data_IF_713823267799
#
_entry.id   IF_713823267799
#
_cell.length_a   1.000
_cell.length_b   1.000
_cell.length_c   1.000
_cell.angle_alpha   90.00
_cell.angle_beta   90.00
_cell.angle_gamma   90.00
#
_symmetry.space_group_name_H-M   'P 1'
#
loop_
_entity.id
_entity.type
_entity.pdbx_description
1 polymer ?
#
# COMPACT_ATOMS: atom_id res chain seq x y z
N UNK A 1 43.78 18.68 1.88
CA UNK A 1 42.91 18.09 3.10
C UNK A 1 41.65 17.75 2.75
N UNK A 2 41.60 16.58 2.84
CA UNK A 2 40.55 15.88 2.23
C UNK A 2 39.55 15.03 3.19
N UNK A 3 38.25 15.38 3.19
CA UNK A 3 37.66 15.31 4.38
C UNK A 3 36.66 13.92 3.41
N UNK A 4 37.12 13.05 3.39
CA UNK A 4 36.35 11.89 2.97
C UNK A 4 35.57 11.43 3.94
N UNK A 5 34.62 11.94 3.67
CA UNK A 5 33.39 11.46 4.39
C UNK A 5 33.28 9.70 4.70
N UNK A 6 33.42 9.11 5.45
CA UNK A 6 33.52 7.39 5.64
C UNK A 6 32.12 7.59 6.01
N UNK A 7 31.06 6.91 4.71
CA UNK A 7 29.68 6.27 4.83
C UNK A 7 30.20 4.90 5.46
N UNK A 8 29.68 4.49 6.92
CA UNK A 8 29.80 3.70 7.55
C UNK A 8 28.96 2.40 6.59
N UNK A 9 29.27 1.32 6.41
CA UNK A 9 28.67 0.54 5.73
C UNK A 9 28.20 -0.63 6.94
N UNK A 10 26.70 0.12 7.04
CA UNK A 10 25.71 -0.87 8.03
C UNK A 10 25.99 -2.38 7.57
N UNK A 11 26.10 -3.05 8.77
CA UNK A 11 26.39 -4.13 8.61
C UNK A 11 25.07 -5.30 8.09
N UNK A 12 25.41 -6.84 7.05
CA UNK A 12 24.23 -7.27 7.16
C UNK A 12 22.93 -7.25 7.77
N UNK A 13 23.11 -7.41 9.29
CA UNK A 13 21.97 -7.84 9.73
C UNK A 13 20.98 -6.63 9.69
N UNK A 14 21.63 -5.25 9.77
CA UNK A 14 21.13 -4.02 9.71
C UNK A 14 20.54 -4.04 8.39
N UNK A 15 21.38 -4.24 7.55
CA UNK A 15 20.58 -3.94 5.77
C UNK A 15 19.51 -5.09 5.80
N UNK A 16 19.51 -5.99 6.34
CA UNK A 16 18.22 -6.70 6.34
C UNK A 16 17.11 -6.72 7.23
N UNK A 17 17.18 -5.79 8.20
CA UNK A 17 16.61 -5.70 9.67
C UNK A 17 14.98 -5.09 9.23
N UNK A 18 14.66 -4.52 8.20
CA UNK A 18 13.31 -4.32 7.52
C UNK A 18 12.61 -5.30 7.09
N UNK A 19 13.95 -5.76 6.03
CA UNK A 19 12.81 -7.14 5.35
C UNK A 19 12.90 -7.95 5.83
N UNK A 20 13.22 -8.44 7.73
CA UNK A 20 13.02 -9.62 8.34
C UNK A 20 11.41 -9.02 9.12
N UNK A 21 10.84 -7.95 9.42
CA UNK A 21 10.25 -7.48 9.92
C UNK A 21 8.75 -7.47 9.62
N UNK A 22 9.15 -6.84 8.28
CA UNK A 22 8.04 -7.09 6.87
C UNK A 22 7.46 -8.88 6.57
N UNK A 23 8.25 -9.51 6.57
CA UNK A 23 8.23 -10.76 6.50
C UNK A 23 7.74 -11.13 4.64
N UNK A 24 6.48 -11.76 4.88
CA UNK A 24 6.10 -12.01 3.22
C UNK A 24 4.74 -11.10 3.18
N UNK A 25 5.30 -11.18 1.49
CA UNK A 25 4.35 -10.29 0.98
C UNK A 25 2.96 -11.29 0.53
N UNK A 26 2.07 -10.76 0.66
CA UNK A 26 0.68 -11.14 1.34
C UNK A 26 -0.77 -11.01 0.05
N UNK A 27 -0.11 -9.36 0.06
CA UNK A 27 -1.19 -9.16 -1.12
C UNK A 27 -0.34 -7.72 -2.64
N UNK A 28 -1.22 -8.16 -2.97
CA UNK A 28 -0.38 -6.73 -4.53
C UNK A 28 -1.92 -6.02 -5.13
N UNK A 29 -1.92 -4.69 -5.08
CA UNK A 29 -2.67 -3.94 -4.46
C UNK A 29 -2.96 -3.31 -6.55
N UNK A 30 -3.51 -2.99 -7.02
CA UNK A 30 -3.79 -2.61 -8.84
C UNK A 30 -4.89 -1.57 -8.65
N UNK A 31 -4.11 -0.34 -8.56
CA UNK A 31 -5.60 0.99 -8.75
C UNK A 31 -5.56 0.75 -10.28
N UNK A 32 -6.89 0.74 -10.62
CA UNK A 32 -7.67 0.70 -12.09
C UNK A 32 -8.87 2.40 -12.00
N UNK A 33 -8.69 2.47 -13.09
CA UNK A 33 -9.72 3.46 -13.72
C UNK A 33 -11.10 3.13 -13.51
N UNK A 34 -11.48 1.96 -13.87
CA UNK A 34 -12.60 1.41 -14.26
C UNK A 34 -12.88 -0.25 -13.69
N UNK A 35 -13.44 -0.81 -12.82
CA UNK A 35 -13.74 -1.47 -12.04
C UNK A 35 -14.60 -2.55 -12.73
N UNK A 36 -15.00 -1.94 -13.49
CA UNK A 36 -16.16 -3.44 -14.44
C UNK A 36 -15.16 -3.63 -15.40
N UNK A 37 -14.27 -3.13 -16.10
CA UNK A 37 -13.52 -3.73 -17.59
C UNK A 37 -12.50 -4.08 -16.63
N UNK A 38 -11.53 -3.97 -15.37
CA UNK A 38 -10.71 -4.90 -14.81
C UNK A 38 -11.60 -6.53 -14.23
N UNK A 39 -12.41 -6.12 -13.65
CA UNK A 39 -13.37 -8.00 -13.78
C UNK A 39 -13.43 -8.45 -14.99
N UNK A 40 -13.84 -7.83 -15.85
CA UNK A 40 -14.60 -8.69 -17.41
C UNK A 40 -12.89 -8.94 -17.40
N UNK A 41 -11.92 -8.54 -17.39
CA UNK A 41 -10.52 -8.70 -17.83
C UNK A 41 -9.99 -10.06 -17.67
N UNK A 42 -10.55 -10.20 -15.85
CA UNK A 42 -10.76 -11.50 -14.73
C UNK A 42 -11.15 -12.38 -14.93
N UNK A 43 -12.09 -12.26 -15.18
CA UNK A 43 -13.30 -13.15 -16.46
C UNK A 43 -12.52 -14.16 -17.50
N UNK A 44 -12.50 -12.79 -18.52
CA UNK A 44 -12.03 -13.39 -19.50
C UNK A 44 -10.77 -14.47 -19.57
N UNK A 45 -9.47 -13.87 -18.95
CA UNK A 45 -8.28 -14.21 -18.75
C UNK A 45 -8.46 -15.20 -18.03
N UNK A 46 -8.68 -15.46 -16.66
CA UNK A 46 -8.53 -16.21 -15.62
C UNK A 46 -9.64 -17.01 -15.11
N UNK A 47 -10.64 -16.70 -15.89
CA UNK A 47 -12.17 -17.19 -15.65
C UNK A 47 -13.17 -17.02 -14.22
N UNK A 48 -12.19 -15.99 -13.42
CA UNK A 48 -12.28 -16.11 -11.89
C UNK A 48 -13.58 -14.76 -11.59
N UNK A 49 -14.17 -14.65 -10.98
CA UNK A 49 -15.20 -14.04 -10.43
C UNK A 49 -14.61 -13.57 -9.11
N UNK A 50 -14.80 -12.16 -8.14
CA UNK A 50 -14.17 -11.78 -7.22
C UNK A 50 -14.65 -12.73 -6.23
N UNK A 51 -13.65 -12.73 -5.02
CA UNK A 51 -13.94 -13.77 -3.65
C UNK A 51 -14.70 -12.61 -2.76
N UNK A 52 -14.42 -11.42 -2.92
CA UNK A 52 -14.83 -10.21 -2.35
C UNK A 52 -14.44 -8.76 -2.76
N UNK A 53 -15.52 -7.77 -1.72
CA UNK A 53 -15.09 -6.36 -3.04
C UNK A 53 -16.54 -5.68 -2.67
N UNK A 54 -16.71 -4.35 -3.40
CA UNK A 54 -17.84 -3.77 -3.37
C UNK A 54 -17.48 -1.96 -2.96
N UNK A 55 -18.44 -1.42 -3.08
CA UNK A 55 -18.23 -0.01 -2.43
C UNK A 55 -17.97 -0.12 -1.15
N UNK A 56 -17.07 0.83 -0.65
CA UNK A 56 -16.59 1.19 0.84
C UNK A 56 -16.01 2.78 0.78
N UNK A 57 -15.48 3.02 2.01
CA UNK A 57 -15.74 3.90 2.61
C UNK A 57 -14.77 4.18 3.96
N UNK A 58 -13.22 4.63 3.82
CA UNK A 58 -12.10 4.50 4.52
C UNK A 58 -12.49 5.84 5.13
N UNK A 59 -12.69 5.57 6.57
CA UNK A 59 -13.24 7.28 7.21
C UNK A 59 -12.07 7.71 7.95
N UNK A 60 -11.80 9.09 8.13
CA UNK A 60 -10.68 9.59 8.95
C UNK A 60 -9.21 9.33 8.41
N UNK A 61 -8.80 9.03 7.17
CA UNK A 61 -7.74 8.28 6.99
C UNK A 61 -6.62 9.51 7.26
N UNK A 62 -5.86 9.75 7.90
CA UNK A 62 -4.15 10.81 7.58
C UNK A 62 -4.04 10.68 6.44
N UNK A 63 -3.80 11.50 5.28
CA UNK A 63 -3.20 11.56 4.19
C UNK A 63 -1.62 13.12 4.65
N UNK A 64 -1.08 12.64 4.24
CA UNK A 64 0.64 13.41 4.26
C UNK A 64 0.63 14.57 4.16
N UNK A 65 0.21 14.50 2.44
CA UNK A 65 0.55 15.64 1.31
C UNK A 65 0.08 17.02 1.91
N UNK A 66 -0.94 17.06 2.65
CA UNK A 66 -1.72 18.17 3.46
C UNK A 66 -1.53 18.03 5.05
N UNK A 67 -1.25 16.87 5.63
CA UNK A 67 -1.42 16.57 6.86
C UNK A 67 -3.28 16.42 7.45
N UNK A 68 -4.02 16.52 6.34
CA UNK A 68 -5.44 16.12 7.01
C UNK A 68 -6.10 14.63 6.68
N UNK A 69 -7.37 14.60 7.70
CA UNK A 69 -8.04 13.19 7.41
C UNK A 69 -8.75 13.41 6.29
N UNK A 70 -9.18 12.61 5.70
CA UNK A 70 -9.81 12.36 4.18
C UNK A 70 -10.63 11.36 4.60
N UNK A 71 -12.19 11.58 4.50
CA UNK A 71 -12.79 9.92 3.60
C UNK A 71 -12.36 9.36 2.54
N UNK A 72 -12.44 8.37 2.32
CA UNK A 72 -11.64 8.01 1.34
C UNK A 72 -12.57 6.96 0.60
N UNK A 73 -13.35 7.39 -0.32
CA UNK A 73 -14.69 6.32 -1.07
C UNK A 73 -13.70 5.04 -1.80
N UNK A 74 -14.10 4.15 -2.30
CA UNK A 74 -13.32 3.24 -3.08
C UNK A 74 -14.26 1.73 -3.66
N UNK A 75 -14.23 1.45 -4.84
CA UNK A 75 -14.62 0.28 -5.00
C UNK A 75 -13.69 -1.04 -4.87
N UNK A 76 -13.64 -1.55 -4.64
CA UNK A 76 -12.31 -2.57 -4.32
C UNK A 76 -12.69 -4.24 -5.13
N UNK A 77 -12.00 -4.88 -5.51
CA UNK A 77 -12.62 -6.46 -5.48
C UNK A 77 -11.07 -7.23 -5.28
N UNK A 78 -11.70 -8.52 -4.38
CA UNK A 78 -10.21 -9.36 -3.99
C UNK A 78 -10.04 -10.92 -5.08
N UNK A 79 -8.92 -11.27 -5.02
CA UNK A 79 -9.18 -12.41 -5.76
C UNK A 79 -7.93 -13.06 -5.33
N UNK A 80 -8.26 -14.72 -4.30
CA UNK A 80 -7.67 -15.27 -3.95
C UNK A 80 -6.61 -16.40 -5.01
N UNK A 81 -5.62 -16.07 -5.23
CA UNK A 81 -4.10 -16.72 -5.95
C UNK A 81 -3.94 -17.57 -4.63
N UNK A 82 -3.76 -18.92 -4.54
CA UNK A 82 -2.99 -19.89 -3.71
C UNK A 82 -2.18 -19.35 -2.54
N UNK A 83 -1.49 -18.22 -3.01
CA UNK A 83 -0.21 -18.08 -2.41
C UNK A 83 -0.15 -16.47 -1.77
N UNK A 84 -1.34 -15.91 -2.97
CA UNK A 84 -1.30 -14.74 -2.59
C UNK A 84 -2.84 -13.83 -3.20
N UNK A 85 -3.15 -12.80 -2.67
CA UNK A 85 -4.26 -11.74 -2.71
C UNK A 85 -4.01 -10.76 -3.40
N UNK A 86 -4.66 -10.72 -5.18
CA UNK A 86 -4.90 -9.42 -5.85
C UNK A 86 -5.93 -8.53 -5.58
N UNK A 87 -5.75 -7.35 -5.06
CA UNK A 87 -6.90 -6.26 -4.96
C UNK A 87 -7.13 -5.13 -5.71
N UNK A 88 -8.06 -4.86 -6.49
CA UNK A 88 -8.19 -3.80 -7.53
C UNK A 88 -9.00 -3.15 -6.79
N UNK A 89 -8.43 -1.64 -6.82
CA UNK A 89 -9.04 -0.84 -5.86
C UNK A 89 -9.31 0.53 -6.71
N UNK A 90 -10.30 0.94 -7.30
CA UNK A 90 -11.12 2.15 -7.86
C UNK A 90 -11.16 3.30 -7.08
N UNK A 91 -10.35 4.58 -6.64
CA UNK A 91 -10.99 5.95 -5.82
C UNK A 91 -12.39 6.08 -6.73
N UNK A 92 -12.76 6.54 -5.88
CA UNK A 92 -13.93 7.61 -6.15
C UNK A 92 -14.32 8.85 -5.77
N UNK A 93 -14.46 9.78 -6.77
CA UNK A 93 -14.30 11.18 -6.56
C UNK A 93 -12.70 11.53 -6.83
N UNK A 94 -13.28 12.85 -6.27
CA UNK A 94 -11.76 13.67 -6.20
C UNK A 94 -10.96 13.53 -5.04
N UNK A 95 -11.31 13.05 -4.33
CA UNK A 95 -11.02 13.07 -2.45
C UNK A 95 -9.66 12.51 -2.69
N UNK A 96 -8.63 13.16 -2.28
CA UNK A 96 -6.80 13.58 -2.25
C UNK A 96 -6.52 12.07 -1.18
N UNK A 97 -6.07 11.28 -1.98
CA UNK A 97 -6.19 10.02 -1.47
C UNK A 97 -4.43 9.18 -2.76
N UNK A 98 -3.79 8.27 -1.86
CA UNK A 98 -2.79 7.64 -2.29
C UNK A 98 -3.24 7.26 -3.63
N UNK A 99 -4.37 6.22 -3.90
CA UNK A 99 -4.76 5.94 -4.99
C UNK A 99 -5.39 6.57 -5.97
N UNK A 100 -6.03 7.88 -5.44
CA UNK A 100 -6.38 9.21 -6.69
C UNK A 100 -5.39 10.08 -7.56
N UNK A 101 -3.63 10.02 -6.21
CA UNK A 101 -2.43 10.71 -6.72
C UNK A 101 -2.14 9.89 -7.59
N UNK A 102 -2.49 8.48 -7.67
CA UNK A 102 -1.71 7.64 -8.71
C UNK A 102 -2.36 7.49 -10.15
N UNK A 103 -3.35 7.49 -9.91
CA UNK A 103 -4.47 7.98 -11.46
C UNK A 103 -4.30 9.49 -11.89
N UNK A 104 -4.32 10.41 -10.85
CA UNK A 104 -3.93 11.82 -11.25
C UNK A 104 -2.66 11.88 -12.17
N UNK A 105 -1.36 11.16 -11.60
CA UNK A 105 -0.32 10.83 -12.42
C UNK A 105 -0.18 10.54 -13.64
N UNK A 106 -1.43 9.84 -14.41
CA UNK A 106 -1.31 9.70 -15.40
C UNK A 106 -1.35 7.80 -15.55
N UNK A 107 -0.79 7.18 -13.80
CA UNK A 107 -0.59 5.59 -13.63
C UNK A 107 -1.61 4.99 -13.44
N UNK A 108 -1.68 3.80 -13.94
CA UNK A 108 -2.50 2.76 -13.36
C UNK A 108 -2.36 1.14 -13.79
N UNK A 109 -2.98 0.55 -12.84
CA UNK A 109 -2.02 -1.09 -12.70
C UNK A 109 -1.85 -1.21 -11.54
N UNK A 110 -0.18 -1.80 -11.31
CA UNK A 110 0.69 -2.26 -10.12
C UNK A 110 0.63 -0.60 -9.06
N UNK A 111 0.02 -0.89 -8.21
CA UNK A 111 0.20 0.10 -7.25
C UNK A 111 1.20 -0.19 -5.58
N UNK A 112 0.70 -1.37 -4.89
CA UNK A 112 1.14 -1.24 -3.75
C UNK A 112 1.79 -3.05 -3.71
N UNK A 113 2.44 -3.48 -2.91
CA UNK A 113 2.59 -4.74 -2.36
C UNK A 113 2.33 -4.58 -0.62
N UNK A 114 1.31 -5.26 -0.35
CA UNK A 114 1.32 -5.33 1.29
C UNK A 114 2.08 -6.38 1.78
N UNK A 115 2.69 -5.96 3.03
CA UNK A 115 3.00 -7.18 4.63
C UNK A 115 2.36 -7.16 5.59
N UNK A 116 1.61 -8.33 5.94
CA UNK A 116 0.97 -8.17 7.29
C UNK A 116 1.83 -8.37 8.49
N UNK A 117 2.30 -7.41 9.43
CA UNK A 117 2.80 -7.18 10.51
C UNK A 117 2.77 -7.12 11.45
N UNK A 118 3.09 -7.35 12.94
CA UNK A 118 2.86 -7.54 13.95
C UNK A 118 3.31 -5.89 14.53
N UNK A 119 3.82 -5.75 14.58
CA UNK A 119 4.30 -3.67 15.04
C UNK A 119 4.55 -3.04 13.55
N UNK A 120 3.52 -2.38 13.55
CA UNK A 120 3.64 -1.11 12.62
C UNK A 120 4.39 0.38 13.15
N UNK A 121 4.38 0.08 14.43
CA UNK A 121 5.18 1.37 14.98
C UNK A 121 6.65 1.23 14.75
N UNK A 122 7.31 -0.07 14.49
CA UNK A 122 8.26 -0.39 14.44
C UNK A 122 9.19 -0.21 13.06
N UNK A 123 8.20 -0.78 11.91
CA UNK A 123 8.51 -0.20 10.65
C UNK A 123 8.28 0.59 10.34
N UNK A 124 7.38 2.09 10.87
CA UNK A 124 7.20 3.34 10.79
C UNK A 124 8.53 3.90 11.35
N UNK A 125 9.23 3.38 12.34
CA UNK A 125 10.86 4.15 12.31
C UNK A 125 11.43 3.42 11.86
N UNK A 126 11.54 2.46 11.43
CA UNK A 126 12.58 1.21 10.08
C UNK A 126 12.54 2.38 9.06
N UNK A 127 11.37 2.90 8.41
CA UNK A 127 10.82 3.45 6.91
C UNK A 127 11.65 5.04 7.24
N UNK A 128 11.41 5.48 8.03
CA UNK A 128 11.58 6.96 8.80
C UNK A 128 13.44 7.10 8.25
N UNK A 129 13.68 6.23 9.27
CA UNK A 129 15.19 6.15 9.21
C UNK A 129 16.19 5.91 8.23
N UNK A 130 15.63 5.56 6.97
CA UNK A 130 15.79 5.62 5.38
C UNK A 130 15.17 6.76 4.70
N UNK A 131 14.21 7.93 5.28
CA UNK A 131 13.91 8.97 4.76
C UNK A 131 12.17 8.53 3.67
N UNK A 132 11.86 7.59 3.99
CA UNK A 132 10.35 6.93 3.39
C UNK A 132 9.17 7.68 4.64
N UNK A 133 8.62 8.49 4.30
CA UNK A 133 7.56 8.99 5.25
C UNK A 133 6.16 7.95 4.98
N UNK A 134 5.07 8.02 5.67
CA UNK A 134 4.18 7.73 5.57
C UNK A 134 3.11 8.56 4.47
N UNK A 135 2.76 7.90 3.54
CA UNK A 135 1.84 8.81 2.69
C UNK A 135 0.36 8.86 3.14
N UNK A 136 -0.03 7.65 3.24
CA UNK A 136 -1.60 7.73 3.66
C UNK A 136 -1.79 6.52 4.91
N UNK A 137 -2.18 6.82 6.25
CA UNK A 137 -2.61 6.00 6.97
C UNK A 137 -4.35 5.58 7.34
N UNK A 138 -4.69 4.87 7.79
CA UNK A 138 -5.94 4.71 8.50
C UNK A 138 -6.60 2.94 9.26
N UNK A 139 -7.61 2.97 9.81
CA UNK A 139 -8.17 1.82 10.23
C UNK A 139 -8.75 0.95 8.80
N UNK A 140 -8.52 -0.25 9.09
CA UNK A 140 -8.73 -1.32 8.16
C UNK A 140 -10.40 -1.31 8.19
N UNK A 141 -11.23 -1.68 7.54
CA UNK A 141 -12.98 -1.85 7.32
C UNK A 141 -13.49 -3.28 7.98
N UNK A 142 -12.38 -3.95 8.01
CA UNK A 142 -12.48 -5.65 8.09
C UNK A 142 -12.53 -5.61 9.32
N UNK A 143 -11.53 -4.86 9.81
CA UNK A 143 -10.82 -5.14 11.15
C UNK A 143 -10.41 -4.02 12.08
N UNK A 144 -11.20 -3.10 12.92
CA UNK A 144 -11.43 -2.12 12.54
C UNK A 144 -10.03 -1.68 13.96
N UNK A 145 -9.24 -3.18 14.55
CA UNK A 145 -7.95 -2.92 15.47
C UNK A 145 -6.91 -2.93 14.46
N UNK A 146 -7.15 -2.79 13.29
CA UNK A 146 -5.85 -3.45 12.62
C UNK A 146 -6.07 -1.95 11.97
N UNK A 147 -4.70 -1.21 11.60
CA UNK A 147 -3.83 -0.37 11.35
C UNK A 147 -3.50 -0.49 9.40
N UNK A 148 -3.92 0.33 8.53
CA UNK A 148 -2.93 -0.12 7.17
C UNK A 148 -2.00 1.18 7.41
N UNK A 149 -1.13 1.16 6.52
CA UNK A 149 0.15 2.54 6.29
C UNK A 149 0.51 2.09 5.04
N UNK A 150 0.61 2.93 4.10
CA UNK A 150 0.55 3.26 2.79
C UNK A 150 2.13 3.96 3.01
N UNK A 151 3.54 3.25 2.88
CA UNK A 151 4.67 4.23 2.48
C UNK A 151 4.79 4.77 1.40
N UNK A 152 5.56 6.29 1.67
CA UNK A 152 6.02 6.92 0.19
C UNK A 152 7.33 6.51 -0.19
N UNK A 153 7.17 4.97 -1.50
CA UNK A 153 8.28 4.64 -1.72
C UNK A 153 7.55 4.79 -3.30
N UNK A 154 7.33 5.02 -3.53
CA UNK A 154 6.40 4.59 -5.44
C UNK A 154 7.77 5.22 -6.17
N UNK A 155 8.54 6.38 -5.96
CA UNK A 155 9.69 7.07 -6.67
C UNK A 155 11.13 5.91 -6.66
N UNK A 156 11.12 5.90 -5.09
CA UNK A 156 12.13 4.99 -5.43
C UNK A 156 12.45 3.42 -6.06
N UNK A 157 11.09 2.59 -5.86
CA UNK A 157 10.66 1.68 -6.17
C UNK A 157 9.83 1.50 -7.01
N UNK A 158 9.08 2.44 -7.69
CA UNK A 158 8.17 2.06 -8.94
C UNK A 158 6.85 1.40 -8.31
N UNK A 159 6.73 0.78 -6.93
CA UNK A 159 5.34 0.48 -6.39
C UNK A 159 5.36 1.16 -4.56
N UNK A 160 4.44 1.33 -4.11
CA UNK A 160 3.67 1.65 -2.96
C UNK A 160 4.15 0.28 -2.07
N UNK A 161 5.14 0.74 -1.00
CA UNK A 161 4.82 -0.41 0.49
C UNK A 161 3.56 0.02 1.39
N UNK A 162 3.08 -1.20 1.87
CA UNK A 162 1.52 -0.90 2.35
C UNK A 162 2.33 -2.00 3.45
N UNK A 163 1.81 -1.67 4.76
CA UNK A 163 1.66 -2.45 5.62
C UNK A 163 0.26 -2.79 6.59
N UNK A 164 -0.07 -3.70 7.20
CA UNK A 164 -1.80 -4.04 7.93
C UNK A 164 -1.06 -4.52 9.13
N UNK A 165 -1.30 -4.44 10.22
CA UNK A 165 -0.96 -5.10 11.43
C UNK A 165 -1.91 -6.11 12.03
N UNK A 166 -1.40 -7.09 12.34
CA UNK A 166 -2.17 -8.32 12.27
C UNK A 166 -2.90 -7.80 13.90
N UNK A 167 -3.96 -8.07 13.79
CA UNK A 167 -4.80 -7.89 15.03
C UNK A 167 -5.18 -9.19 15.77
#
# INVERSE_FOLDING_TARGET
>A
MDNEGKTATKSTEEKLALARELGTIVQIGIVVEDMEKAQQGMRTIFGLEPDAGGESLYQNCLYRTDGQTVDAPVISAFYNFFNIQLEFLQPVGEVNTVWRDYLNKGQFGLHHIRFDVDDNDCITQLMSERGIGIWMEGQSLVNPKARFTYYDSLDELGFVVEVVTRA
#
